data_IF_743372385109
#
_entry.id   IF_743372385109
#
_cell.length_a   1.000
_cell.length_b   1.000
_cell.length_c   1.000
_cell.angle_alpha   90.00
_cell.angle_beta   90.00
_cell.angle_gamma   90.00
#
_symmetry.space_group_name_H-M   'P 1'
#
loop_
_entity.id
_entity.type
_entity.pdbx_description
1 polymer ?
#
# COMPACT_ATOMS: atom_id res chain seq x y z
N UNK A 1 -14.34 -17.13 -26.70
CA UNK A 1 -13.61 -16.17 -25.52
C UNK A 1 -14.16 -14.85 -25.55
N UNK A 2 -15.08 -14.10 -24.07
CA UNK A 2 -15.25 -13.23 -24.26
C UNK A 2 -14.48 -12.24 -23.54
N UNK A 3 -15.41 -10.65 -24.42
CA UNK A 3 -14.12 -9.87 -24.67
C UNK A 3 -14.31 -8.81 -22.73
N UNK A 4 -13.69 -8.79 -21.84
CA UNK A 4 -13.40 -8.30 -20.91
C UNK A 4 -13.87 -7.06 -21.04
N UNK A 5 -15.04 -6.50 -20.56
CA UNK A 5 -14.54 -5.10 -21.09
C UNK A 5 -13.86 -4.56 -20.38
N UNK A 6 -12.31 -3.18 -21.12
CA UNK A 6 -12.01 -2.80 -20.41
C UNK A 6 -12.43 -1.91 -18.92
N UNK A 7 -12.21 -2.13 -17.85
CA UNK A 7 -12.25 -1.29 -16.37
C UNK A 7 -11.86 0.01 -17.25
N UNK A 8 -12.46 1.12 -16.33
CA UNK A 8 -11.88 2.66 -16.14
C UNK A 8 -11.17 2.79 -15.04
N UNK A 9 -9.86 2.70 -15.15
CA UNK A 9 -8.88 3.39 -13.65
C UNK A 9 -9.07 4.21 -13.17
N UNK A 10 -9.26 4.38 -11.61
CA UNK A 10 -10.08 4.88 -10.91
C UNK A 10 -8.96 6.11 -10.29
N UNK A 11 -7.91 5.75 -10.09
CA UNK A 11 -6.58 6.44 -9.95
C UNK A 11 -5.39 4.87 -10.06
N UNK A 12 -3.85 6.34 -10.02
CA UNK A 12 -2.86 5.53 -9.99
C UNK A 12 -1.79 6.26 -8.83
N UNK A 13 -1.10 4.90 -8.21
CA UNK A 13 -0.68 5.36 -6.52
C UNK A 13 1.34 4.76 -7.34
N UNK A 14 1.70 5.91 -7.11
CA UNK A 14 3.10 5.25 -6.30
C UNK A 14 3.86 4.69 -5.01
N UNK A 15 4.22 3.60 -4.91
CA UNK A 15 4.19 3.24 -3.57
C UNK A 15 6.05 3.04 -3.88
N UNK A 16 7.06 3.65 -2.80
CA UNK A 16 7.75 3.26 -2.94
C UNK A 16 8.14 3.17 -1.23
N UNK A 17 8.96 1.84 -1.42
CA UNK A 17 9.20 0.96 -0.17
C UNK A 17 10.84 1.32 0.00
N UNK A 18 11.38 1.97 1.12
CA UNK A 18 12.81 1.77 1.25
C UNK A 18 12.87 0.89 2.94
N UNK A 19 14.28 0.34 2.62
CA UNK A 19 14.68 -0.58 3.87
C UNK A 19 15.89 -0.35 4.38
N UNK A 20 16.17 -0.19 5.32
CA UNK A 20 17.49 -0.13 6.12
C UNK A 20 17.96 -0.90 7.37
N UNK A 21 18.88 -1.11 7.59
CA UNK A 21 19.47 -1.84 8.69
C UNK A 21 19.39 -0.75 10.03
N UNK A 22 18.52 -1.25 10.95
CA UNK A 22 19.00 -0.58 12.14
C UNK A 22 18.28 -0.94 13.72
N UNK A 23 19.91 -1.43 14.02
CA UNK A 23 19.81 -2.20 15.23
C UNK A 23 19.67 -3.30 15.37
N UNK A 24 20.10 -4.33 14.19
CA UNK A 24 20.03 -5.70 14.03
C UNK A 24 18.53 -6.05 13.86
N UNK A 25 17.31 -5.43 13.19
CA UNK A 25 16.29 -5.18 12.64
C UNK A 25 16.45 -4.55 11.76
N UNK A 26 15.32 -4.30 11.26
CA UNK A 26 15.02 -3.53 9.51
C UNK A 26 13.63 -2.31 9.71
N UNK A 27 14.39 -1.41 9.33
CA UNK A 27 13.50 0.27 9.50
C UNK A 27 12.79 0.30 7.81
N UNK A 28 11.60 -0.20 7.62
CA UNK A 28 11.03 -0.03 6.54
C UNK A 28 10.10 1.32 6.48
N UNK A 29 10.64 1.92 5.75
CA UNK A 29 9.76 3.48 4.77
C UNK A 29 8.88 2.92 3.91
N UNK A 30 7.54 3.45 3.90
CA UNK A 30 6.59 3.31 2.89
C UNK A 30 6.09 4.72 3.00
N UNK A 31 6.23 4.96 1.69
CA UNK A 31 5.62 6.06 0.96
C UNK A 31 4.71 5.63 -0.47
N UNK A 32 3.56 6.06 0.08
CA UNK A 32 2.49 6.30 -1.21
C UNK A 32 2.21 7.30 -1.40
N UNK A 33 1.85 7.84 -2.53
CA UNK A 33 1.39 9.12 -3.44
C UNK A 33 0.51 8.56 -4.75
N UNK A 34 -0.70 9.35 -4.55
CA UNK A 34 -1.58 9.12 -5.58
C UNK A 34 -1.03 10.06 -7.05
N UNK A 35 -1.02 9.56 -8.20
CA UNK A 35 -0.10 10.40 -9.21
C UNK A 35 -1.28 10.82 -10.17
N UNK A 36 -2.47 9.88 -10.50
CA UNK A 36 -3.44 9.94 -10.98
C UNK A 36 -4.75 9.98 -10.44
N UNK A 37 -6.17 10.75 -10.56
CA UNK A 37 -7.38 10.00 -10.00
C UNK A 37 -8.26 10.85 -10.90
N UNK A 38 -9.46 10.32 -10.56
CA UNK A 38 -10.51 10.83 -10.76
C UNK A 38 -11.26 11.20 -10.15
N UNK A 39 -12.01 12.48 -10.64
CA UNK A 39 -13.27 12.97 -8.79
C UNK A 39 -13.96 12.11 -8.52
N UNK A 40 -13.99 10.93 -8.55
CA UNK A 40 -15.06 10.03 -7.65
C UNK A 40 -13.96 9.09 -7.09
N UNK A 41 -12.96 8.91 -7.10
CA UNK A 41 -11.45 8.12 -6.55
C UNK A 41 -11.79 8.77 -5.23
N UNK A 42 -11.61 9.86 -4.24
CA UNK A 42 -11.49 10.17 -3.05
C UNK A 42 -11.88 9.21 -2.12
N UNK A 43 -13.21 8.83 -2.70
CA UNK A 43 -13.92 7.78 -1.14
C UNK A 43 -13.57 6.30 -1.29
N UNK A 44 -12.61 5.85 -2.00
CA UNK A 44 -12.05 4.95 -2.71
C UNK A 44 -10.48 4.77 -1.66
N UNK A 45 -9.90 5.98 -1.70
CA UNK A 45 -8.79 6.65 -1.17
C UNK A 45 -8.62 6.60 0.42
N UNK A 46 -10.02 6.71 0.86
CA UNK A 46 -10.49 7.43 2.39
C UNK A 46 -10.41 5.88 2.88
N UNK A 47 -9.19 6.05 4.47
CA UNK A 47 -8.90 5.13 5.05
C UNK A 47 -7.48 4.16 4.23
N UNK A 48 -6.71 4.93 3.31
CA UNK A 48 -5.33 4.15 3.13
C UNK A 48 -4.71 3.96 3.90
N UNK A 49 -4.44 4.97 4.82
CA UNK A 49 -3.27 4.89 5.74
C UNK A 49 -3.86 3.98 6.78
N UNK A 50 -4.71 3.98 7.00
CA UNK A 50 -5.54 3.05 8.32
C UNK A 50 -5.10 1.31 7.81
N UNK A 51 -5.81 0.90 6.36
CA UNK A 51 -4.86 0.20 5.70
C UNK A 51 -4.02 -0.70 5.17
N UNK A 52 -2.70 0.64 5.32
CA UNK A 52 -1.48 0.08 5.30
C UNK A 52 -1.36 0.20 6.49
N UNK A 53 -1.32 0.88 7.75
CA UNK A 53 -1.02 0.91 9.01
C UNK A 53 -1.19 -0.39 9.72
N UNK A 54 -2.56 -1.29 8.81
CA UNK A 54 -2.73 -2.67 9.36
C UNK A 54 -2.48 -3.85 8.95
N UNK A 55 -1.84 -3.04 7.46
CA UNK A 55 -1.29 -4.48 6.78
C UNK A 55 0.23 -4.52 7.24
N UNK A 56 1.04 -3.56 7.93
CA UNK A 56 2.30 -3.63 8.26
C UNK A 56 2.30 -3.84 9.84
N UNK A 57 1.30 -3.73 10.66
CA UNK A 57 1.19 -4.29 11.81
C UNK A 57 1.29 -6.08 12.16
N UNK A 58 -0.07 -6.31 11.12
CA UNK A 58 0.15 -7.62 10.80
C UNK A 58 1.24 -8.39 10.50
N UNK A 59 2.17 -7.73 9.56
CA UNK A 59 3.54 -8.08 8.89
C UNK A 59 4.35 -8.27 9.73
N UNK A 60 4.43 -7.30 11.03
CA UNK A 60 5.51 -6.90 11.98
C UNK A 60 5.20 -8.88 13.26
N UNK A 61 3.88 -8.60 13.17
CA UNK A 61 3.35 -9.72 13.92
C UNK A 61 3.23 -11.19 14.20
N UNK A 62 3.33 -11.08 12.19
CA UNK A 62 3.71 -12.60 11.42
C UNK A 62 5.34 -12.91 11.51
N UNK A 63 6.15 -11.49 11.52
CA UNK A 63 7.34 -12.20 11.56
C UNK A 63 8.18 -12.22 12.77
N UNK A 64 7.45 -11.62 13.77
CA UNK A 64 8.01 -11.95 15.36
C UNK A 64 7.82 -13.43 15.68
N UNK A 65 6.42 -13.70 15.08
CA UNK A 65 5.89 -15.38 15.66
C UNK A 65 6.86 -16.56 14.60
N UNK A 66 7.60 -15.99 13.60
CA UNK A 66 8.39 -16.66 12.51
C UNK A 66 9.66 -16.43 12.50
N UNK A 67 10.50 -15.68 13.64
CA UNK A 67 12.28 -15.19 13.59
C UNK A 67 12.67 -16.27 14.49
#
# INVERSE_FOLDING_TARGET
MGTAAAGNAMFEMLTTVTFAEEGGKTKQILRTRVIKSTPEAPRYLAGMEAGWTQSLERLTAYLAAHS
#
